data_IF_608553322521
#
_entry.id   IF_608553322521
#
_cell.length_a   1.000
_cell.length_b   1.000
_cell.length_c   1.000
_cell.angle_alpha   90.00
_cell.angle_beta   90.00
_cell.angle_gamma   90.00
#
_symmetry.space_group_name_H-M   'P 1'
#
loop_
_entity.id
_entity.type
_entity.pdbx_description
1 polymer ?
#
# COMPACT_ATOMS: atom_id res chain seq x y z
N UNK A 1 -43.74 -1.94 33.25
CA UNK A 1 -42.37 -0.98 34.18
C UNK A 1 -40.34 -1.83 33.61
N UNK A 2 -40.69 -3.18 34.23
CA UNK A 2 -39.24 -4.06 34.23
C UNK A 2 -39.57 -3.99 32.62
N UNK A 3 -39.73 -4.87 31.78
CA UNK A 3 -39.63 -5.01 30.59
C UNK A 3 -38.85 -3.85 29.86
N UNK A 4 -38.92 -2.74 29.84
CA UNK A 4 -38.25 -1.52 29.22
C UNK A 4 -36.98 -1.26 29.66
N UNK A 5 -36.86 -1.29 30.73
CA UNK A 5 -35.36 -1.52 31.75
C UNK A 5 -34.45 -2.58 30.97
N UNK A 6 -35.23 -3.61 30.84
CA UNK A 6 -34.55 -4.82 30.43
C UNK A 6 -34.20 -4.87 28.79
N UNK A 7 -34.70 -4.01 28.14
CA UNK A 7 -34.26 -3.77 26.94
C UNK A 7 -33.25 -2.96 26.55
N UNK A 8 -33.36 -1.72 27.14
CA UNK A 8 -32.29 -0.79 27.23
C UNK A 8 -30.93 -1.08 28.09
N UNK A 9 -31.16 -2.00 28.64
CA UNK A 9 -30.03 -2.84 29.63
C UNK A 9 -29.15 -3.46 28.04
N UNK A 10 -30.09 -4.15 27.12
CA UNK A 10 -29.49 -5.01 26.02
C UNK A 10 -28.69 -4.15 24.95
N UNK A 11 -29.72 -3.12 24.46
CA UNK A 11 -29.87 -2.26 23.93
C UNK A 11 -28.14 -1.43 24.31
N UNK A 12 -28.01 -1.09 25.43
CA UNK A 12 -26.67 -0.73 25.81
C UNK A 12 -25.52 -1.30 25.97
N UNK A 13 -25.70 -2.64 26.51
CA UNK A 13 -24.62 -3.59 26.54
C UNK A 13 -24.88 -3.97 25.02
N UNK A 14 -25.47 -4.14 23.76
CA UNK A 14 -24.91 -4.08 22.09
C UNK A 14 -24.10 -3.51 21.46
N UNK A 15 -24.70 -2.11 22.41
CA UNK A 15 -23.87 -0.83 21.87
C UNK A 15 -21.94 -0.62 22.05
N UNK A 16 -21.87 -1.20 23.33
CA UNK A 16 -20.76 -1.57 23.77
C UNK A 16 -19.50 -2.59 23.75
N UNK A 17 -20.76 -3.87 23.34
CA UNK A 17 -20.01 -4.60 22.88
C UNK A 17 -19.48 -4.61 21.23
N UNK A 18 -20.08 -3.33 20.32
CA UNK A 18 -19.94 -3.36 18.91
C UNK A 18 -18.99 -2.09 18.73
N UNK A 19 -18.88 -1.03 20.39
CA UNK A 19 -17.30 -0.71 20.12
C UNK A 19 -15.98 -1.31 20.66
N UNK A 20 -16.38 -2.61 21.10
CA UNK A 20 -15.34 -3.07 21.65
C UNK A 20 -14.87 -3.96 20.65
N UNK A 21 -15.50 -4.63 19.60
CA UNK A 21 -15.55 -5.03 17.95
C UNK A 21 -14.89 -4.94 17.57
N UNK A 22 -15.31 -3.59 17.34
CA UNK A 22 -14.46 -2.18 16.68
C UNK A 22 -13.28 -1.83 16.57
N UNK A 23 -12.71 -1.87 17.83
CA UNK A 23 -11.49 -1.26 18.52
C UNK A 23 -10.85 -2.49 18.40
N UNK A 24 -11.25 -3.81 18.86
CA UNK A 24 -10.57 -4.94 18.79
C UNK A 24 -10.35 -5.54 16.99
N UNK A 25 -11.29 -4.97 16.11
CA UNK A 25 -10.89 -5.13 14.91
C UNK A 25 -9.94 -4.35 14.43
N UNK A 26 -9.90 -3.14 14.70
CA UNK A 26 -9.02 -1.56 13.98
C UNK A 26 -7.76 -2.00 14.77
N UNK A 27 -7.08 -2.84 15.54
CA UNK A 27 -6.10 -3.13 16.72
C UNK A 27 -5.51 -4.62 15.62
N UNK A 28 -6.47 -5.19 15.49
CA UNK A 28 -5.81 -6.82 14.47
C UNK A 28 -5.37 -6.21 13.13
N UNK A 29 -6.07 -5.45 12.37
CA UNK A 29 -6.48 -4.47 11.19
C UNK A 29 -4.57 -3.85 11.14
N UNK A 30 -4.52 -3.28 12.40
CA UNK A 30 -2.99 -2.55 12.53
C UNK A 30 -2.22 -3.42 12.30
N UNK A 31 -2.37 -4.42 13.11
CA UNK A 31 -1.19 -5.56 13.82
C UNK A 31 -0.69 -6.10 12.46
N UNK A 32 -2.24 -6.51 11.83
CA UNK A 32 -1.82 -7.21 10.74
C UNK A 32 -0.86 -6.46 8.87
N UNK A 33 -1.30 -5.44 9.47
CA UNK A 33 -0.97 -4.12 8.60
C UNK A 33 0.80 -4.54 8.62
N UNK A 34 0.96 -3.92 10.24
CA UNK A 34 2.45 -3.86 10.38
C UNK A 34 3.16 -5.41 10.51
N UNK A 35 2.58 -6.46 10.54
CA UNK A 35 3.50 -7.81 10.51
C UNK A 35 3.83 -7.77 8.64
N UNK A 36 2.58 -7.68 7.46
CA UNK A 36 2.90 -7.91 6.48
C UNK A 36 3.84 -6.40 5.80
N UNK A 37 3.96 -6.08 6.61
CA UNK A 37 4.92 -4.66 6.31
C UNK A 37 6.58 -5.05 6.52
N UNK A 38 6.38 -5.69 7.78
CA UNK A 38 7.58 -6.11 8.09
C UNK A 38 8.46 -6.87 6.94
N UNK A 39 7.85 -7.88 6.22
CA UNK A 39 8.36 -8.97 5.52
C UNK A 39 8.23 -8.63 4.26
N UNK A 40 8.03 -7.40 3.62
CA UNK A 40 7.69 -7.47 1.90
C UNK A 40 9.05 -7.46 0.81
N UNK A 41 9.28 -8.47 0.93
CA UNK A 41 10.84 -8.41 0.05
C UNK A 41 10.38 -8.18 -1.88
N UNK A 42 9.36 -7.86 -2.06
CA UNK A 42 8.55 -7.48 -3.12
C UNK A 42 9.26 -5.40 -3.06
N UNK A 43 9.28 -5.28 -2.19
CA UNK A 43 9.32 -3.53 -2.08
C UNK A 43 11.05 -3.49 -2.00
N UNK A 44 11.38 -3.97 -1.42
CA UNK A 44 12.70 -3.80 -1.31
C UNK A 44 13.32 -4.51 -2.42
N UNK A 45 12.30 -5.53 -3.28
CA UNK A 45 13.40 -5.59 -4.62
C UNK A 45 12.86 -4.62 -5.54
N UNK A 46 11.83 -4.20 -5.78
CA UNK A 46 11.51 -3.12 -6.58
C UNK A 46 12.54 -1.67 -6.18
N UNK A 47 12.91 -1.80 -5.20
CA UNK A 47 13.38 -0.42 -4.76
C UNK A 47 14.75 -0.46 -5.23
N UNK A 48 15.46 -1.72 -5.00
CA UNK A 48 16.93 -1.87 -5.97
C UNK A 48 17.13 -2.21 -7.56
N UNK A 49 15.91 -2.52 -8.16
CA UNK A 49 15.77 -2.78 -9.53
C UNK A 49 15.60 -0.97 -9.91
N UNK A 50 14.40 0.09 -9.30
CA UNK A 50 14.73 0.82 -9.55
C UNK A 50 15.69 1.60 -9.36
N UNK A 51 16.31 1.84 -8.43
CA UNK A 51 17.69 2.41 -7.51
C UNK A 51 19.02 2.21 -8.39
N UNK A 52 19.31 0.54 -8.58
CA UNK A 52 20.23 0.45 -9.02
C UNK A 52 20.80 1.24 -10.36
N UNK A 53 19.73 1.56 -11.79
CA UNK A 53 20.12 1.92 -12.70
C UNK A 53 20.31 3.87 -12.84
N UNK A 54 19.87 4.21 -11.17
CA UNK A 54 19.78 5.52 -11.22
C UNK A 54 21.32 5.95 -10.61
N UNK A 55 21.80 4.91 -9.69
CA UNK A 55 23.21 4.58 -8.75
C UNK A 55 24.50 4.56 -10.14
N UNK A 56 23.95 3.34 -11.27
CA UNK A 56 24.56 3.46 -12.75
C UNK A 56 25.18 4.46 -13.37
N UNK A 57 23.88 5.52 -13.04
CA UNK A 57 24.65 6.77 -14.13
C UNK A 57 25.50 7.56 -13.76
N UNK A 58 26.06 7.49 -12.85
CA UNK A 58 27.41 8.05 -11.67
C UNK A 58 28.54 7.04 -12.02
N UNK A 59 28.78 6.45 -12.60
CA UNK A 59 29.83 5.67 -12.94
C UNK A 59 29.77 5.56 -14.38
N UNK A 60 30.79 6.02 -15.10
CA UNK A 60 31.25 6.50 -16.36
C UNK A 60 31.14 5.34 -17.09
N UNK A 61 31.70 4.03 -17.06
CA UNK A 61 31.59 3.16 -17.53
C UNK A 61 30.36 2.02 -17.77
N UNK A 62 29.46 2.49 -17.07
CA UNK A 62 27.89 1.94 -16.64
C UNK A 62 27.17 1.91 -17.81
N UNK A 63 26.98 3.76 -17.79
CA UNK A 63 26.64 4.64 -18.79
C UNK A 63 26.18 3.94 -20.20
N UNK A 64 26.28 3.49 -21.18
CA UNK A 64 26.42 3.03 -22.34
C UNK A 64 25.73 1.85 -21.97
N UNK A 65 25.88 0.85 -20.49
CA UNK A 65 25.10 -0.56 -20.88
C UNK A 65 23.29 0.16 -20.11
N UNK A 66 23.44 1.38 -19.33
CA UNK A 66 21.97 2.05 -19.16
C UNK A 66 21.29 2.59 -20.05
N UNK A 67 22.02 3.19 -20.89
CA UNK A 67 21.35 4.25 -22.50
C UNK A 67 20.74 2.92 -23.17
N UNK A 68 21.40 1.68 -23.95
CA UNK A 68 20.77 1.10 -24.32
C UNK A 68 19.59 0.23 -23.61
N UNK A 69 19.97 -0.20 -22.37
CA UNK A 69 18.93 -0.84 -21.28
C UNK A 69 17.54 -0.34 -21.74
N UNK A 70 17.44 1.10 -21.43
CA UNK A 70 16.56 2.11 -21.42
C UNK A 70 15.76 2.16 -22.98
N UNK A 71 16.47 1.83 -23.55
CA UNK A 71 16.27 2.24 -25.54
C UNK A 71 15.64 0.58 -25.37
N UNK A 72 15.74 -0.44 -24.79
CA UNK A 72 15.29 -1.86 -25.00
C UNK A 72 13.87 -1.89 -24.31
N UNK A 73 13.73 -1.42 -23.16
CA UNK A 73 12.90 -0.69 -22.34
C UNK A 73 11.35 -0.62 -23.24
N UNK A 74 11.61 0.89 -24.18
CA UNK A 74 11.20 1.73 -24.92
C UNK A 74 10.16 0.72 -25.63
N UNK A 75 11.10 -0.28 -26.62
CA UNK A 75 9.95 -1.20 -27.12
C UNK A 75 9.62 -2.72 -26.39
N UNK A 76 9.28 -2.34 -25.72
CA UNK A 76 8.44 -3.10 -24.28
C UNK A 76 6.83 -2.89 -25.15
N UNK A 77 5.94 -3.95 -25.27
CA UNK A 77 4.46 -4.16 -25.65
C UNK A 77 3.89 -2.88 -24.62
N UNK A 78 2.71 -2.60 -24.83
CA UNK A 78 2.18 -1.62 -23.93
C UNK A 78 1.49 -2.30 -23.15
N UNK A 79 0.96 -2.86 -23.03
CA UNK A 79 0.06 -3.66 -22.39
C UNK A 79 0.73 -4.47 -20.85
N UNK A 80 2.07 -4.47 -21.46
CA UNK A 80 3.53 -4.97 -20.12
C UNK A 80 4.36 -3.74 -19.43
N UNK A 81 4.39 -2.30 -19.97
CA UNK A 81 4.34 -1.22 -19.95
C UNK A 81 3.38 -0.89 -18.21
N UNK A 82 1.76 -1.23 -18.95
CA UNK A 82 1.17 -0.85 -18.16
C UNK A 82 0.73 -1.67 -16.56
N UNK A 83 1.01 -2.81 -17.16
CA UNK A 83 0.94 -3.96 -16.04
C UNK A 83 2.24 -3.74 -14.27
N UNK A 84 3.63 -3.12 -15.29
CA UNK A 84 4.70 -3.02 -13.85
C UNK A 84 4.55 -1.68 -13.50
N UNK A 85 3.62 -0.46 -14.45
CA UNK A 85 3.47 0.48 -13.73
C UNK A 85 2.42 0.40 -12.56
N UNK A 86 1.21 -0.55 -12.84
CA UNK A 86 0.47 -0.81 -11.64
C UNK A 86 0.80 -1.57 -10.60
N UNK A 87 1.88 -2.72 -10.62
CA UNK A 87 2.61 -2.94 -10.12
C UNK A 87 3.65 -2.57 -8.77
N UNK A 88 4.10 -1.28 -9.60
CA UNK A 88 4.80 -0.31 -8.71
C UNK A 88 4.24 0.25 -8.27
N UNK A 89 2.71 1.12 -8.52
CA UNK A 89 1.98 2.21 -8.00
C UNK A 89 1.34 1.00 -6.75
N UNK A 90 1.15 0.02 -6.83
CA UNK A 90 0.57 -0.83 -5.58
C UNK A 90 1.48 -0.94 -4.51
N UNK A 91 2.93 -1.00 -5.09
CA UNK A 91 4.07 -1.90 -3.67
C UNK A 91 4.28 -0.32 -3.28
N UNK A 92 4.20 0.93 -3.74
CA UNK A 92 4.71 2.03 -2.92
C UNK A 92 3.56 3.05 -3.25
N UNK A 93 2.33 2.34 -2.56
CA UNK A 93 1.19 2.81 -1.85
C UNK A 93 0.37 4.15 -2.61
N UNK A 94 1.08 4.22 -4.07
CA UNK A 94 0.59 5.42 -4.87
C UNK A 94 -1.16 5.77 -4.94
N UNK A 95 -1.81 4.96 -4.82
CA UNK A 95 -3.02 5.07 -4.69
C UNK A 95 -3.37 5.64 -3.32
N UNK A 96 -2.88 5.31 -2.14
CA UNK A 96 -3.16 5.75 -1.12
C UNK A 96 -2.90 7.49 -1.08
N UNK A 97 -1.86 8.02 -1.62
CA UNK A 97 -1.80 9.30 -1.93
C UNK A 97 -2.62 9.88 -2.77
N UNK A 98 -3.29 9.71 -3.66
CA UNK A 98 -4.50 10.07 -4.09
C UNK A 98 -5.36 10.19 -3.73
N UNK A 99 -5.75 8.97 -2.89
CA UNK A 99 -6.97 9.22 -2.28
C UNK A 99 -7.23 9.97 -1.03
N UNK A 100 -5.93 9.95 -0.18
CA UNK A 100 -5.74 11.24 0.74
C UNK A 100 -5.80 12.80 0.21
N UNK A 101 -5.24 13.04 -1.18
CA UNK A 101 -5.23 14.26 -1.71
C UNK A 101 -6.44 14.88 -2.24
N UNK A 102 -7.34 13.79 -2.19
CA UNK A 102 -8.80 13.88 -2.48
C UNK A 102 -9.76 13.84 -1.56
N UNK A 103 -9.66 13.62 -0.11
CA UNK A 103 -10.12 14.15 1.14
C UNK A 103 -10.16 15.42 1.43
N UNK A 104 -8.94 15.94 0.94
CA UNK A 104 -8.08 16.82 1.63
C UNK A 104 -9.17 18.76 1.09
N UNK A 105 -9.49 18.09 -0.28
CA UNK A 105 -10.53 18.91 -1.11
C UNK A 105 -12.25 19.17 -0.86
N UNK A 106 -12.35 17.90 0.47
CA UNK A 106 -13.63 18.39 1.10
C UNK A 106 -13.13 18.88 1.85
#
# INVERSE_FOLDING_TARGET
MKLIGKLAATFLKGKIAKGEAKAANAASWEELAMQNSATSWKDEYLTLVFTIPLICCFIPSAVPYMKEGFAVLETMPQWYQITVSVIVAASFGVRSVIGFMNRKKK
#
